data_IF_693642337746
#
_entry.id   IF_693642337746
#
_cell.length_a   1.000
_cell.length_b   1.000
_cell.length_c   1.000
_cell.angle_alpha   90.00
_cell.angle_beta   90.00
_cell.angle_gamma   90.00
#
_symmetry.space_group_name_H-M   'P 1'
#
loop_
_entity.id
_entity.type
_entity.pdbx_description
1 polymer ?
#
# COMPACT_ATOMS: atom_id res chain seq x y z
N UNK A 1 -5.46 -0.29 -14.24
CA UNK A 1 -5.94 -1.83 -13.68
C UNK A 1 -5.32 -1.47 -12.26
N UNK A 2 -5.63 -2.47 -11.34
CA UNK A 2 -4.93 -2.71 -10.25
C UNK A 2 -4.58 -3.92 -10.24
N UNK A 3 -2.86 -4.16 -9.73
CA UNK A 3 -2.39 -5.31 -9.57
C UNK A 3 -2.66 -5.79 -8.21
N UNK A 4 -3.09 -6.92 -7.65
CA UNK A 4 -3.05 -7.25 -5.98
C UNK A 4 -1.35 -8.18 -5.86
N UNK A 5 -0.56 -7.86 -4.54
CA UNK A 5 0.79 -8.49 -4.65
C UNK A 5 0.66 -8.42 -3.32
N UNK A 6 0.47 -9.90 -2.97
CA UNK A 6 0.46 -9.97 -1.60
C UNK A 6 1.70 -10.68 -1.08
N UNK A 7 2.43 -10.61 0.13
CA UNK A 7 4.20 -10.64 0.54
C UNK A 7 3.43 -11.00 1.67
N UNK A 8 4.10 -12.40 1.85
CA UNK A 8 4.58 -13.01 3.01
C UNK A 8 5.54 -12.89 4.11
N UNK A 9 5.02 -11.93 5.18
CA UNK A 9 6.36 -11.60 6.49
C UNK A 9 6.13 -13.09 7.49
N UNK A 10 5.50 -14.11 7.16
CA UNK A 10 5.62 -15.06 8.23
C UNK A 10 6.84 -15.60 8.70
N UNK A 11 8.24 -15.60 7.83
CA UNK A 11 9.40 -15.67 7.96
C UNK A 11 9.86 -14.31 9.03
N UNK A 12 9.80 -13.84 9.68
CA UNK A 12 9.66 -12.33 9.84
C UNK A 12 11.32 -11.93 9.74
N UNK A 13 12.05 -12.75 10.65
CA UNK A 13 13.60 -13.03 10.35
C UNK A 13 14.81 -12.93 9.05
N UNK A 14 14.03 -13.63 8.59
CA UNK A 14 14.32 -13.65 6.81
C UNK A 14 14.92 -12.15 6.32
N UNK A 15 16.29 -12.36 5.60
CA UNK A 15 16.23 -10.97 5.32
C UNK A 15 15.46 -10.17 4.22
N UNK A 16 15.03 -11.28 3.35
CA UNK A 16 14.23 -10.39 2.58
C UNK A 16 12.63 -10.01 3.35
N UNK A 17 11.83 -10.73 4.22
CA UNK A 17 11.06 -9.63 5.15
C UNK A 17 11.24 -8.42 5.65
N UNK A 18 12.57 -8.72 6.26
CA UNK A 18 13.19 -7.29 7.16
C UNK A 18 13.53 -6.47 5.88
N UNK A 19 14.11 -6.42 4.84
CA UNK A 19 14.29 -5.74 3.87
C UNK A 19 12.60 -4.84 3.23
N UNK A 20 12.11 -6.08 3.21
CA UNK A 20 10.35 -5.19 2.79
C UNK A 20 9.69 -4.46 3.80
N UNK A 21 9.62 -5.29 5.44
CA UNK A 21 9.47 -3.99 6.27
C UNK A 21 10.63 -2.97 6.28
N UNK A 22 11.42 -3.27 6.66
CA UNK A 22 12.21 -1.69 6.32
C UNK A 22 11.93 -0.49 5.06
N UNK A 23 12.09 -1.01 4.30
CA UNK A 23 11.68 -0.35 2.70
C UNK A 23 9.94 0.36 2.57
N UNK A 24 8.90 -0.15 3.46
CA UNK A 24 8.00 -0.37 3.29
C UNK A 24 7.58 0.62 4.50
N UNK A 25 8.19 0.79 5.76
CA UNK A 25 8.00 0.97 7.26
C UNK A 25 6.70 -0.06 7.95
N UNK A 26 6.94 -1.04 7.12
CA UNK A 26 5.91 -2.26 8.00
C UNK A 26 6.04 -2.31 9.62
N UNK A 27 5.40 -1.58 10.29
CA UNK A 27 5.49 -1.59 11.72
C UNK A 27 5.15 -3.42 12.55
N UNK A 28 3.86 -3.69 11.72
CA UNK A 28 3.11 -4.84 11.70
C UNK A 28 2.05 -5.43 10.48
N UNK A 29 1.71 -6.58 10.59
CA UNK A 29 0.39 -6.99 9.45
C UNK A 29 -0.72 -7.04 10.15
N UNK A 30 -2.01 -7.32 9.63
CA UNK A 30 -1.74 -6.74 7.85
C UNK A 30 -1.69 -5.30 8.39
N UNK A 31 -0.69 -5.12 6.47
CA UNK A 31 -0.63 -3.42 6.09
C UNK A 31 -0.74 -3.40 4.86
N UNK A 32 -1.57 -2.81 4.33
CA UNK A 32 -1.88 -2.70 2.92
C UNK A 32 -1.39 -1.22 2.67
N UNK A 33 -0.48 -1.39 1.56
CA UNK A 33 0.39 -0.19 0.73
C UNK A 33 -0.30 -0.32 -0.71
N UNK A 34 -0.04 1.26 -1.14
CA UNK A 34 -0.98 1.21 -3.06
C UNK A 34 0.45 2.05 -3.09
N UNK A 35 0.46 1.58 -4.19
CA UNK A 35 1.92 2.60 -4.89
C UNK A 35 1.19 2.39 -6.74
N UNK A 36 1.95 3.99 -6.97
CA UNK A 36 1.37 4.40 -8.57
C UNK A 36 2.34 3.75 -9.41
N UNK A 37 2.31 3.84 -10.69
CA UNK A 37 2.92 3.41 -11.41
C UNK A 37 4.33 3.74 -11.65
N UNK A 38 4.90 4.63 -10.96
CA UNK A 38 6.52 5.08 -10.59
C UNK A 38 6.87 4.09 -9.29
N UNK A 39 5.97 2.98 -8.86
CA UNK A 39 6.54 2.35 -7.66
C UNK A 39 6.48 3.53 -6.28
N UNK A 40 5.91 4.65 -6.42
CA UNK A 40 5.58 5.37 -5.44
C UNK A 40 4.59 5.15 -4.60
N UNK A 41 4.77 5.29 -3.31
CA UNK A 41 3.44 5.07 -2.30
C UNK A 41 2.28 6.57 -2.50
N UNK A 42 1.27 5.81 -2.01
CA UNK A 42 -0.08 6.97 -1.86
C UNK A 42 -0.29 6.80 -0.45
N UNK A 43 0.58 7.24 0.22
CA UNK A 43 0.84 7.41 1.79
C UNK A 43 -0.42 7.19 2.83
N UNK A 44 -1.27 8.06 1.73
CA UNK A 44 -2.01 9.18 2.56
C UNK A 44 -4.25 7.99 2.23
N UNK A 45 -3.22 6.78 1.48
CA UNK A 45 -3.95 5.81 1.46
C UNK A 45 -4.12 4.40 2.08
N UNK A 46 -2.60 4.79 2.82
CA UNK A 46 -1.87 3.04 3.42
C UNK A 46 -3.20 2.47 4.59
N UNK A 47 -3.06 1.35 4.10
CA UNK A 47 -4.10 0.79 5.95
C UNK A 47 -2.76 0.09 6.75
N UNK A 48 -3.30 0.00 7.75
CA UNK A 48 -2.74 -0.47 9.28
C UNK A 48 -3.43 -1.36 10.10
N UNK A 49 -3.60 -2.76 9.98
CA UNK A 49 -4.36 -2.91 10.71
C UNK A 49 -5.30 -3.45 9.78
N UNK A 50 -6.77 -4.20 10.39
CA UNK A 50 -7.74 -4.45 10.07
C UNK A 50 -8.71 -3.49 9.75
N UNK A 51 -8.96 -3.41 8.18
CA UNK A 51 -9.86 -2.47 7.80
C UNK A 51 -11.38 -3.03 7.57
N UNK A 52 -12.38 -2.50 7.50
CA UNK A 52 -14.01 -3.00 6.75
C UNK A 52 -14.08 -2.77 5.71
N UNK A 53 -14.96 -3.49 5.06
CA UNK A 53 -15.35 -3.23 3.34
C UNK A 53 -15.66 -1.71 3.12
N UNK A 54 -16.38 -1.47 3.88
CA UNK A 54 -16.95 0.03 3.28
C UNK A 54 -15.72 1.12 3.45
N UNK A 55 -14.90 1.12 4.73
CA UNK A 55 -13.96 2.28 4.66
C UNK A 55 -12.80 1.74 3.61
N UNK A 56 -12.52 0.47 3.39
CA UNK A 56 -11.37 0.25 2.33
C UNK A 56 -12.22 0.75 0.85
N UNK A 57 -13.55 0.97 0.85
CA UNK A 57 -14.07 1.52 -0.90
C UNK A 57 -13.42 2.96 -0.68
N UNK A 58 -13.33 3.87 0.56
CA UNK A 58 -13.47 5.23 0.76
C UNK A 58 -11.76 5.39 0.27
N UNK A 59 -10.47 3.94 0.86
CA UNK A 59 -9.78 4.50 0.52
C UNK A 59 -9.16 4.09 -1.29
N UNK A 60 -10.20 3.38 -1.40
CA UNK A 60 -9.64 3.27 -3.16
C UNK A 60 -9.71 4.39 -3.99
N UNK A 61 -10.96 5.22 -3.39
CA UNK A 61 -11.72 6.46 -4.02
C UNK A 61 -10.39 7.55 -3.79
N UNK A 62 -9.82 7.49 -2.61
CA UNK A 62 -8.43 8.48 -2.73
C UNK A 62 -7.54 8.17 -2.69
N UNK A 63 -7.42 6.61 -3.40
CA UNK A 63 -5.87 6.12 -4.49
C UNK A 63 -6.66 6.59 -5.69
N UNK A 64 -7.43 6.83 -6.58
CA UNK A 64 -8.11 7.13 -7.67
C UNK A 64 -7.56 8.52 -7.72
N UNK A 65 -8.40 9.01 -6.96
CA UNK A 65 -8.02 10.72 -7.00
C UNK A 65 -6.99 11.34 -6.98
N UNK A 66 -6.06 10.55 -6.39
CA UNK A 66 -4.56 11.01 -6.16
C UNK A 66 -3.85 10.62 -7.59
N UNK A 67 -4.05 9.41 -8.06
CA UNK A 67 -3.50 9.08 -9.43
C UNK A 67 -4.13 10.27 -10.58
N UNK A 68 -5.13 10.52 -10.30
CA UNK A 68 -5.87 11.54 -11.17
C UNK A 68 -5.16 12.56 -11.49
N UNK A 69 -5.00 13.39 -9.87
CA UNK A 69 -4.27 14.46 -9.94
C UNK A 69 -2.42 14.14 -10.44
N UNK A 70 -1.90 13.25 -10.14
CA UNK A 70 -0.56 13.04 -10.79
C UNK A 70 -0.68 12.95 -12.01
N UNK A 71 -1.79 12.72 -13.08
CA UNK A 71 -1.83 11.95 -14.25
C UNK A 71 -2.10 13.45 -15.34
N UNK A 72 -2.59 14.76 -14.29
CA UNK A 72 -2.60 15.63 -14.91
C UNK A 72 -1.17 16.47 -15.52
N UNK A 73 -1.33 16.94 -17.07
CA UNK A 73 -0.73 17.85 -17.39
C UNK A 73 0.13 19.17 -16.73
N UNK A 74 0.97 19.45 -16.20
CA UNK A 74 1.20 20.58 -15.38
C UNK A 74 1.08 21.90 -16.52
#
# INVERSE_FOLDING_TARGET
DFARIKVDLTRYDSPEAEALRERFGVAGVPTLVFLNENGEEIRKARVVGFMGPDPFLERLRTVKETLQSQSAPK
#
